data_IF_385725645775
#
_entry.id   IF_385725645775
#
_cell.length_a   1.000
_cell.length_b   1.000
_cell.length_c   1.000
_cell.angle_alpha   90.00
_cell.angle_beta   90.00
_cell.angle_gamma   90.00
#
_symmetry.space_group_name_H-M   'P 1'
#
loop_
_entity.id
_entity.type
_entity.pdbx_description
1 polymer ?
#
# COMPACT_ATOMS: atom_id res chain seq x y z
N UNK A 1 0.38 18.73 -36.03
CA UNK A 1 -0.41 18.87 -34.30
C UNK A 1 -1.29 17.99 -34.29
N UNK A 2 -1.16 17.07 -33.80
CA UNK A 2 -2.12 15.74 -34.06
C UNK A 2 -3.18 15.78 -32.44
N UNK A 3 -3.86 15.04 -33.05
CA UNK A 3 -5.56 15.17 -32.39
C UNK A 3 -5.58 14.35 -30.88
N UNK A 4 -4.68 14.59 -29.97
CA UNK A 4 -4.93 13.42 -28.90
C UNK A 4 -6.06 14.09 -27.64
N UNK A 5 -7.53 14.15 -28.23
CA UNK A 5 -8.59 14.62 -28.36
C UNK A 5 -9.38 13.70 -27.88
N UNK A 6 -9.72 12.80 -28.74
CA UNK A 6 -10.70 11.33 -28.95
C UNK A 6 -10.45 9.96 -28.26
N UNK A 7 -10.63 10.24 -26.94
CA UNK A 7 -10.57 8.83 -26.35
C UNK A 7 -11.76 9.01 -25.30
N UNK A 8 -12.55 8.47 -25.23
CA UNK A 8 -13.91 8.44 -24.40
C UNK A 8 -13.22 8.50 -22.86
N UNK A 9 -13.61 9.57 -22.33
CA UNK A 9 -13.29 9.82 -20.85
C UNK A 9 -13.84 8.76 -20.12
N UNK A 10 -12.85 8.11 -19.16
CA UNK A 10 -13.42 7.06 -17.97
C UNK A 10 -14.82 7.60 -17.40
N UNK A 11 -14.46 9.16 -17.33
CA UNK A 11 -15.75 9.69 -16.55
C UNK A 11 -17.07 9.34 -16.81
N UNK A 12 -16.91 9.51 -18.64
CA UNK A 12 -18.66 9.29 -19.46
C UNK A 12 -18.76 7.85 -19.35
N UNK A 13 -18.17 7.23 -19.50
CA UNK A 13 -18.48 5.48 -19.33
C UNK A 13 -18.84 5.55 -17.51
N UNK A 14 -18.54 6.29 -17.38
CA UNK A 14 -19.13 5.81 -15.77
C UNK A 14 -20.67 6.73 -15.47
N UNK A 15 -20.74 7.76 -16.02
CA UNK A 15 -22.24 8.45 -16.29
C UNK A 15 -22.38 7.71 -16.93
N UNK A 16 -22.32 7.15 -18.35
CA UNK A 16 -23.51 6.27 -19.06
C UNK A 16 -24.25 5.23 -18.53
N UNK A 17 -23.24 4.42 -17.90
CA UNK A 17 -23.42 3.04 -17.97
C UNK A 17 -22.54 2.27 -16.37
N UNK A 18 -23.24 2.98 -15.21
CA UNK A 18 -22.67 3.03 -13.98
C UNK A 18 -22.58 1.55 -13.58
N UNK A 19 -23.56 0.73 -13.59
CA UNK A 19 -23.17 -0.81 -13.34
C UNK A 19 -22.20 -1.72 -14.19
N UNK A 20 -22.09 -1.23 -15.47
CA UNK A 20 -21.17 -1.69 -16.38
C UNK A 20 -20.02 -1.20 -15.78
N UNK A 21 -19.49 0.25 -15.97
CA UNK A 21 -18.61 0.54 -15.38
C UNK A 21 -18.21 0.06 -13.85
N UNK A 22 -18.69 0.08 -12.50
CA UNK A 22 -18.32 -0.61 -12.14
C UNK A 22 -18.01 -2.01 -11.47
N UNK A 23 -18.87 -3.21 -12.80
CA UNK A 23 -18.02 -4.27 -12.60
C UNK A 23 -17.02 -4.67 -13.42
N UNK A 24 -16.67 -3.53 -14.21
CA UNK A 24 -15.13 -3.28 -15.11
C UNK A 24 -14.33 -2.95 -14.50
N UNK A 25 -14.45 -2.57 -13.31
CA UNK A 25 -13.48 -2.16 -11.96
C UNK A 25 -13.22 -2.66 -10.81
N UNK A 26 -14.30 -3.16 -10.36
CA UNK A 26 -14.54 -4.29 -9.21
C UNK A 26 -14.01 -5.90 -9.15
N UNK A 27 -14.06 -5.87 -10.38
CA UNK A 27 -13.31 -7.88 -10.94
C UNK A 27 -12.03 -7.61 -10.98
N UNK A 28 -11.90 -6.90 -11.41
CA UNK A 28 -9.86 -7.06 -11.90
C UNK A 28 -9.64 -6.63 -10.09
N UNK A 29 -9.97 -5.79 -9.40
CA UNK A 29 -9.70 -5.32 -8.28
C UNK A 29 -9.82 -6.54 -6.97
N UNK A 30 -11.45 -7.48 -7.18
CA UNK A 30 -11.57 -8.65 -6.54
C UNK A 30 -10.18 -9.29 -6.57
N UNK A 31 -10.26 -9.80 -7.88
CA UNK A 31 -8.98 -10.90 -8.19
C UNK A 31 -7.34 -10.74 -7.55
N UNK A 32 -7.42 -9.37 -7.81
CA UNK A 32 -5.94 -8.72 -6.74
C UNK A 32 -5.91 -8.76 -5.78
N UNK A 33 -6.84 -8.74 -4.61
CA UNK A 33 -7.37 -8.90 -2.76
C UNK A 33 -7.10 -9.91 -3.33
N UNK A 34 -7.94 -11.06 -4.13
CA UNK A 34 -7.93 -12.71 -3.75
C UNK A 34 -6.33 -13.45 -4.38
N UNK A 35 -5.51 -12.83 -4.94
CA UNK A 35 -4.07 -12.90 -5.38
C UNK A 35 -3.19 -12.84 -4.05
N UNK A 36 -3.41 -11.43 -3.80
CA UNK A 36 -2.69 -11.06 -2.46
C UNK A 36 -3.27 -11.81 -1.33
N UNK A 37 -4.36 -12.27 -1.04
CA UNK A 37 -4.68 -13.44 0.18
C UNK A 37 -3.82 -14.47 0.11
N UNK A 38 -4.11 -15.22 -0.88
CA UNK A 38 -3.11 -16.54 -1.23
C UNK A 38 -1.58 -16.62 -0.77
N UNK A 39 -1.38 -15.03 -2.08
CA UNK A 39 0.25 -15.06 -1.16
C UNK A 39 0.37 -14.88 0.12
N UNK A 40 -0.19 -14.35 1.26
CA UNK A 40 -0.01 -14.14 2.79
C UNK A 40 -0.23 -15.54 3.01
N UNK A 41 -1.18 -16.41 2.58
CA UNK A 41 -1.18 -17.88 3.61
C UNK A 41 0.01 -18.54 2.80
N UNK A 42 0.68 -18.44 1.58
CA UNK A 42 1.78 -19.08 0.70
C UNK A 42 3.16 -18.66 1.73
N UNK A 43 3.13 -17.34 1.91
CA UNK A 43 4.41 -16.43 2.44
C UNK A 43 4.32 -17.76 4.14
N UNK A 44 2.91 -17.12 4.72
CA UNK A 44 3.13 -17.69 5.64
C UNK A 44 3.53 -19.62 6.23
N UNK A 45 3.03 -19.89 5.39
CA UNK A 45 2.90 -21.42 4.99
C UNK A 45 4.38 -21.92 4.83
N UNK A 46 5.12 -20.93 3.65
CA UNK A 46 6.84 -21.65 3.29
C UNK A 46 7.33 -20.99 4.61
N UNK A 47 7.14 -20.03 5.38
CA UNK A 47 8.20 -19.85 6.31
C UNK A 47 7.99 -21.06 7.99
N UNK A 48 6.73 -21.13 7.81
CA UNK A 48 6.45 -22.11 9.01
C UNK A 48 6.70 -23.35 8.51
N UNK A 49 7.41 -23.99 7.01
CA UNK A 49 7.54 -25.42 6.43
C UNK A 49 9.08 -25.18 6.57
N UNK A 50 9.74 -24.24 5.99
CA UNK A 50 11.43 -23.91 5.91
C UNK A 50 12.07 -22.89 7.28
N UNK A 51 11.28 -22.53 7.89
CA UNK A 51 12.09 -21.63 9.22
C UNK A 51 11.59 -22.01 10.47
N UNK A 52 10.16 -22.88 10.30
CA UNK A 52 9.72 -23.90 11.76
C UNK A 52 8.80 -22.37 12.74
N UNK A 53 8.94 -23.38 14.02
CA UNK A 53 8.26 -22.11 14.71
C UNK A 53 8.87 -20.66 15.48
N UNK A 54 10.29 -21.00 15.45
CA UNK A 54 11.00 -19.85 15.66
C UNK A 54 10.54 -19.02 14.21
N UNK A 55 10.70 -19.18 12.90
CA UNK A 55 10.17 -17.83 12.20
C UNK A 55 8.55 -17.48 12.36
N UNK A 56 7.83 -18.39 12.52
CA UNK A 56 6.68 -18.14 12.76
C UNK A 56 6.59 -17.06 13.99
N UNK A 57 7.56 -17.26 15.25
CA UNK A 57 7.22 -16.48 16.44
C UNK A 57 8.07 -14.88 16.22
N UNK A 58 8.82 -14.72 15.10
CA UNK A 58 9.62 -14.04 14.70
C UNK A 58 8.71 -12.75 13.95
N UNK A 59 7.56 -13.33 13.16
CA UNK A 59 6.83 -12.29 12.41
C UNK A 59 5.60 -12.13 13.37
N UNK A 60 5.19 -12.92 14.65
CA UNK A 60 5.00 -11.99 15.78
C UNK A 60 4.65 -11.16 16.32
N UNK A 61 6.45 -10.78 15.99
CA UNK A 61 7.16 -9.67 16.88
C UNK A 61 6.90 -8.32 15.90
N UNK A 62 7.39 -8.94 14.31
CA UNK A 62 7.86 -7.65 13.53
C UNK A 62 6.33 -7.30 13.03
N UNK A 63 4.84 -8.15 13.03
CA UNK A 63 3.59 -7.99 12.57
C UNK A 63 3.08 -6.19 13.06
N UNK A 64 3.10 -6.02 14.62
CA UNK A 64 2.91 -4.98 15.09
C UNK A 64 3.07 -3.67 14.16
N UNK A 65 4.30 -3.55 14.24
CA UNK A 65 5.16 -2.44 13.60
C UNK A 65 5.28 -2.57 12.28
N UNK A 66 4.98 -3.60 11.65
CA UNK A 66 4.06 -3.77 10.04
C UNK A 66 2.64 -2.92 9.79
N UNK A 67 2.38 -3.28 10.96
CA UNK A 67 0.56 -2.84 10.49
C UNK A 67 1.11 -1.15 10.76
N UNK A 68 1.80 -0.82 12.34
CA UNK A 68 1.59 0.97 12.31
C UNK A 68 2.50 1.59 10.42
N UNK A 69 3.49 0.69 10.43
CA UNK A 69 3.95 1.01 8.79
C UNK A 69 2.81 1.14 7.61
N UNK A 70 1.65 0.09 7.60
CA UNK A 70 1.32 0.08 6.30
C UNK A 70 -0.76 0.86 6.95
N UNK A 71 -0.45 1.21 8.04
CA UNK A 71 -1.37 2.37 8.53
C UNK A 71 -1.10 3.77 7.91
N UNK A 72 -0.35 4.25 8.17
CA UNK A 72 0.76 5.46 7.67
C UNK A 72 0.88 5.30 6.02
N UNK A 73 1.14 4.08 5.28
CA UNK A 73 1.59 4.21 3.94
C UNK A 73 -0.55 4.30 3.49
N UNK A 74 -1.20 3.63 4.20
CA UNK A 74 -2.59 3.39 3.31
C UNK A 74 -3.09 5.10 3.42
N UNK A 75 -3.02 5.28 4.63
CA UNK A 75 -3.29 7.06 5.41
C UNK A 75 -3.27 8.05 4.52
N UNK A 76 -1.66 7.87 4.11
CA UNK A 76 -1.57 8.96 3.10
C UNK A 76 -1.62 8.97 1.44
N UNK A 77 -1.75 7.34 1.00
CA UNK A 77 -1.95 6.90 -0.03
C UNK A 77 -3.60 6.63 -0.72
N UNK A 78 -4.75 6.84 0.18
CA UNK A 78 -5.97 6.95 0.29
C UNK A 78 -6.64 7.95 0.38
N UNK A 79 -6.17 9.14 1.54
CA UNK A 79 -6.38 10.04 1.68
C UNK A 79 -5.66 10.99 0.21
N UNK A 80 -4.18 10.95 -0.27
CA UNK A 80 -4.10 11.66 -1.16
C UNK A 80 -4.98 11.38 -2.63
N UNK A 81 -5.49 9.85 -3.29
CA UNK A 81 -6.16 9.44 -3.80
C UNK A 81 -7.41 10.38 -3.69
N UNK A 82 -8.27 10.32 -2.72
CA UNK A 82 -9.75 10.74 -2.61
C UNK A 82 -9.62 12.37 -2.76
N UNK A 83 -8.39 13.10 -2.56
CA UNK A 83 -8.08 14.69 -2.91
C UNK A 83 -7.81 15.20 -4.26
N UNK A 84 -7.04 14.45 -4.99
CA UNK A 84 -6.73 13.92 -6.14
C UNK A 84 -8.24 13.67 -7.22
N UNK A 85 -8.96 13.10 -6.84
CA UNK A 85 -10.34 12.59 -7.49
C UNK A 85 -11.35 13.67 -7.35
N UNK A 86 -11.48 14.70 -5.98
CA UNK A 86 -12.19 15.80 -6.15
C UNK A 86 -12.04 16.65 -6.64
N UNK A 87 -10.13 16.65 -7.34
CA UNK A 87 -10.10 18.07 -8.02
C UNK A 87 -10.09 17.52 -9.73
N UNK A 88 -9.84 16.57 -9.76
CA UNK A 88 -9.69 15.68 -11.23
C UNK A 88 -11.46 16.05 -11.34
N UNK A 89 -12.52 15.38 -10.51
CA UNK A 89 -14.24 15.70 -10.71
C UNK A 89 -14.37 17.16 -10.71
N UNK A 90 -13.26 18.11 -10.54
CA UNK A 90 -14.22 19.42 -10.02
C UNK A 90 -13.33 20.00 -11.55
N UNK A 91 -12.99 19.64 -12.30
CA UNK A 91 -12.12 19.46 -13.82
C UNK A 91 -10.56 20.80 -13.40
N UNK A 92 -10.15 20.88 -12.20
CA UNK A 92 -9.25 21.28 -11.91
C UNK A 92 -7.49 20.56 -11.82
N UNK A 93 -7.55 19.98 -13.25
CA UNK A 93 -6.62 19.60 -13.33
C UNK A 93 -5.16 19.94 -12.96
N UNK A 94 -4.35 20.89 -12.96
CA UNK A 94 -3.16 21.51 -12.39
C UNK A 94 -3.12 21.12 -11.10
N UNK A 95 -4.12 21.79 -10.34
CA UNK A 95 -4.70 21.39 -8.53
C UNK A 95 -4.55 20.02 -8.38
N UNK A 96 -4.90 18.83 -8.92
CA UNK A 96 -4.43 17.50 -9.09
C UNK A 96 -3.24 16.83 -9.02
N UNK A 97 -2.30 17.65 -10.02
CA UNK A 97 -1.51 16.89 -10.35
C UNK A 97 -0.22 17.72 -9.81
N UNK A 98 -0.57 19.20 -9.04
CA UNK A 98 0.42 19.44 -8.06
C UNK A 98 0.46 18.68 -7.19
N UNK A 99 -0.90 18.02 -6.40
CA UNK A 99 -1.26 17.28 -5.09
C UNK A 99 -0.25 15.85 -5.29
N UNK A 100 -0.66 15.45 -6.68
CA UNK A 100 0.03 14.09 -7.14
C UNK A 100 1.47 14.30 -6.71
N UNK A 101 1.98 15.46 -7.21
CA UNK A 101 3.59 15.70 -6.95
C UNK A 101 4.12 15.99 -5.56
N UNK A 102 3.21 16.65 -4.64
CA UNK A 102 3.53 16.50 -3.41
C UNK A 102 3.63 15.19 -2.39
N UNK A 103 2.59 14.58 -3.11
CA UNK A 103 2.66 13.40 -2.14
C UNK A 103 3.18 12.23 -2.43
N UNK A 104 3.79 12.21 -3.75
CA UNK A 104 5.52 11.57 -4.45
C UNK A 104 6.45 11.68 -3.41
N UNK A 105 6.81 13.46 -3.61
CA UNK A 105 7.99 13.89 -2.54
C UNK A 105 7.29 13.20 -0.89
N UNK A 106 6.36 13.57 -0.34
CA UNK A 106 6.16 13.29 0.62
C UNK A 106 6.39 11.40 1.36
N UNK A 107 5.43 10.86 0.33
CA UNK A 107 5.93 9.48 0.16
C UNK A 107 7.07 9.07 0.03
N UNK A 108 8.30 9.38 -0.61
CA UNK A 108 9.65 9.17 -0.63
C UNK A 108 10.02 9.95 0.71
N UNK A 109 10.02 11.04 1.26
CA UNK A 109 10.18 11.51 2.79
C UNK A 109 9.64 10.85 3.83
N UNK A 110 8.70 10.14 3.81
CA UNK A 110 8.19 9.21 4.79
C UNK A 110 8.82 7.57 4.42
N UNK A 111 9.23 7.07 3.62
CA UNK A 111 9.86 6.18 3.34
C UNK A 111 11.41 5.96 3.66
N UNK A 112 12.07 7.12 3.21
CA UNK A 112 12.77 7.33 3.82
C UNK A 112 13.18 7.26 5.50
N UNK A 113 12.40 8.33 6.27
CA UNK A 113 12.34 8.49 7.34
C UNK A 113 12.01 6.86 7.90
N UNK A 114 11.13 6.15 7.56
CA UNK A 114 11.14 4.61 8.18
C UNK A 114 11.70 3.78 8.03
N UNK A 115 12.62 3.86 6.77
CA UNK A 115 14.13 3.36 6.30
C UNK A 115 14.98 3.38 7.18
N UNK A 116 15.53 4.88 7.54
CA UNK A 116 16.16 5.35 8.57
C UNK A 116 15.99 4.78 10.01
N UNK A 117 15.24 4.78 10.14
CA UNK A 117 14.64 4.48 11.67
C UNK A 117 14.32 2.99 11.74
N UNK A 118 13.86 1.91 10.64
CA UNK A 118 14.20 0.11 10.74
C UNK A 118 15.71 -0.13 10.89
N UNK A 119 16.45 0.65 10.09
CA UNK A 119 17.82 0.43 10.15
C UNK A 119 18.56 0.88 10.87
N UNK A 120 18.08 1.80 11.83
CA UNK A 120 18.84 1.98 13.07
C UNK A 120 18.51 2.02 14.66
N UNK A 121 17.12 1.26 14.40
CA UNK A 121 16.06 1.09 15.14
C UNK A 121 15.44 -0.12 15.42
N UNK A 122 15.58 -1.15 14.76
CA UNK A 122 15.10 -2.38 14.26
C UNK A 122 15.46 -3.46 15.45
N UNK A 123 16.39 -3.75 16.23
CA UNK A 123 16.94 -4.23 17.07
C UNK A 123 16.41 -3.84 18.34
N UNK A 124 16.29 -2.46 18.72
CA UNK A 124 15.70 -1.93 19.63
C UNK A 124 14.49 -2.23 19.78
N UNK A 125 13.94 -1.98 19.04
CA UNK A 125 12.17 -2.50 18.61
C UNK A 125 11.90 -3.78 18.78
N UNK A 126 12.36 -4.59 18.56
CA UNK A 126 12.23 -6.16 18.83
C UNK A 126 12.70 -6.45 19.89
N UNK A 127 13.80 -5.84 20.45
CA UNK A 127 13.93 -5.70 21.45
C UNK A 127 12.91 -5.85 23.13
N UNK A 128 12.30 -4.91 22.54
CA UNK A 128 11.31 -4.00 23.64
C UNK A 128 9.96 -4.44 23.93
N UNK A 129 9.69 -5.70 22.31
CA UNK A 129 8.58 -6.58 22.79
C UNK A 129 9.01 -8.38 23.40
N UNK A 130 10.57 -8.13 23.60
CA UNK A 130 10.95 -9.38 25.18
C UNK A 130 10.99 -10.60 23.69
N UNK A 131 11.36 -10.19 22.51
CA UNK A 131 12.25 -11.04 21.67
C UNK A 131 13.84 -11.79 22.56
N UNK A 132 13.24 -13.32 22.51
CA UNK A 132 14.60 -13.81 23.14
C UNK A 132 15.83 -13.59 22.12
N UNK A 133 17.04 -13.95 22.07
CA UNK A 133 18.26 -13.83 21.68
C UNK A 133 18.54 -14.42 20.53
N UNK A 134 17.71 -15.86 20.52
CA UNK A 134 17.33 -16.53 19.80
C UNK A 134 16.74 -16.58 18.07
N UNK A 135 16.37 -15.42 18.35
CA UNK A 135 15.13 -14.65 17.18
C UNK A 135 15.76 -13.44 16.63
N UNK A 136 16.71 -12.82 17.44
CA UNK A 136 17.44 -11.78 17.04
C UNK A 136 18.69 -12.11 16.18
N UNK A 137 19.15 -13.21 15.76
CA UNK A 137 20.63 -14.05 15.03
C UNK A 137 19.99 -14.80 14.13
N UNK A 138 18.96 -15.03 13.26
CA UNK A 138 18.33 -15.73 12.42
C UNK A 138 18.12 -14.61 11.44
#
# INVERSE_FOLDING_TARGET
MENIQNKKSRLDEFIVAPKKALWKLALPMMFGMSVQAIYMLVDTAFVGRWVGVTGLASLGYVFPYFFIIMGITFGLGSGSTTLIAQKIGAKKKSVADNIAKHTLVLGLVLGLLILIIGFKGGEKLIRIQGADEQTIKL
#
